data_IF_421931351059
#
_entry.id   IF_421931351059
#
_cell.length_a   1.000
_cell.length_b   1.000
_cell.length_c   1.000
_cell.angle_alpha   90.00
_cell.angle_beta   90.00
_cell.angle_gamma   90.00
#
_symmetry.space_group_name_H-M   'P 1'
#
loop_
_entity.id
_entity.type
_entity.pdbx_description
1 polymer ?
#
# COMPACT_ATOMS: atom_id res chain seq x y z
N UNK A 1 -6.40 0.97 -20.87
CA UNK A 1 -6.81 1.88 -20.32
C UNK A 1 -6.69 3.42 -21.24
N UNK A 2 -7.67 3.77 -21.84
CA UNK A 2 -7.59 4.89 -22.86
C UNK A 2 -7.38 6.29 -22.05
N UNK A 3 -6.55 7.25 -22.12
CA UNK A 3 -6.61 8.41 -21.28
C UNK A 3 -5.38 9.59 -21.36
N UNK A 4 -5.02 10.45 -20.77
CA UNK A 4 -3.82 11.47 -21.47
C UNK A 4 -3.50 11.83 -19.78
N UNK A 5 -2.46 12.12 -19.38
CA UNK A 5 -2.14 12.52 -18.00
C UNK A 5 -2.20 14.02 -18.50
N UNK A 6 -3.05 14.24 -17.62
CA UNK A 6 -4.01 15.76 -17.34
C UNK A 6 -4.09 15.70 -15.63
N UNK A 7 -3.39 16.84 -15.04
CA UNK A 7 -3.72 17.04 -13.34
C UNK A 7 -5.12 17.28 -13.17
N UNK A 8 -5.92 17.40 -12.33
CA UNK A 8 -7.40 17.57 -12.13
C UNK A 8 -7.20 19.07 -11.59
N UNK A 9 -8.40 20.05 -11.88
CA UNK A 9 -8.26 21.26 -11.03
C UNK A 9 -9.06 20.80 -9.68
N UNK A 10 -9.74 19.89 -9.29
CA UNK A 10 -10.94 19.44 -8.30
C UNK A 10 -10.77 18.27 -8.09
N UNK A 11 -10.57 17.30 -6.77
CA UNK A 11 -10.83 15.88 -7.05
C UNK A 11 -12.23 16.00 -5.56
N UNK A 12 -13.17 15.59 -5.94
CA UNK A 12 -14.69 15.13 -5.60
C UNK A 12 -14.73 14.27 -4.77
N UNK A 13 -14.83 13.69 -3.41
CA UNK A 13 -14.82 12.79 -2.72
C UNK A 13 -15.99 12.26 -1.93
N UNK A 14 -17.40 11.51 -2.84
CA UNK A 14 -18.29 11.46 -1.79
C UNK A 14 -17.76 10.16 -0.94
N UNK A 15 -18.06 10.22 0.38
CA UNK A 15 -17.74 8.83 1.43
C UNK A 15 -18.65 7.69 1.28
N UNK A 16 -19.76 8.24 1.07
CA UNK A 16 -20.97 7.54 0.97
C UNK A 16 -21.26 6.11 0.03
N UNK A 17 -20.40 6.76 -0.68
CA UNK A 17 -20.02 5.68 -1.93
C UNK A 17 -19.37 4.53 -1.45
N UNK A 18 -18.23 4.45 -0.53
CA UNK A 18 -17.97 3.40 0.13
C UNK A 18 -18.82 2.11 0.94
N UNK A 19 -20.08 2.37 1.37
CA UNK A 19 -21.20 1.96 1.75
C UNK A 19 -21.95 1.12 0.47
N UNK A 20 -21.49 1.18 -1.08
CA UNK A 20 -21.55 0.13 -1.56
C UNK A 20 -20.74 -1.18 -2.20
N UNK A 21 -19.17 -0.73 -1.64
CA UNK A 21 -18.13 -1.53 -1.56
C UNK A 21 -18.64 -3.08 -1.43
N UNK A 22 -18.32 -4.12 -1.72
CA UNK A 22 -18.33 -5.52 -0.48
C UNK A 22 -16.77 -4.96 0.67
N UNK A 23 -17.38 -6.00 1.17
CA UNK A 23 -16.46 -5.76 2.82
C UNK A 23 -15.14 -6.15 2.03
N UNK A 24 -14.78 -7.12 1.66
CA UNK A 24 -13.21 -7.39 0.88
C UNK A 24 -12.67 -6.28 0.50
N UNK A 25 -13.57 -5.76 -0.72
CA UNK A 25 -12.73 -4.29 -1.28
C UNK A 25 -12.55 -2.97 -0.57
N UNK A 26 -13.76 -3.00 0.53
CA UNK A 26 -13.74 -2.07 1.59
C UNK A 26 -12.31 -1.98 2.07
N UNK A 27 -11.91 -3.58 1.91
CA UNK A 27 -10.94 -3.70 3.09
C UNK A 27 -9.88 -3.53 2.93
N UNK A 28 -9.82 -3.89 1.44
CA UNK A 28 -8.77 -3.69 0.35
C UNK A 28 -7.94 -2.49 0.57
N UNK A 29 -8.75 -1.74 0.65
CA UNK A 29 -8.61 -0.06 0.23
C UNK A 29 -7.27 0.28 1.32
N UNK A 30 -7.34 -0.31 2.32
CA UNK A 30 -6.87 0.10 4.03
C UNK A 30 -5.13 0.00 3.61
N UNK A 31 -4.80 -1.26 2.26
CA UNK A 31 -3.35 -1.60 1.95
C UNK A 31 -2.55 0.01 1.94
N UNK A 32 -3.14 0.51 1.13
CA UNK A 32 -2.72 1.86 0.56
C UNK A 32 -2.83 3.09 2.18
N UNK A 33 -3.46 2.92 2.59
CA UNK A 33 -3.72 3.73 3.75
C UNK A 33 -2.69 3.56 4.76
N UNK A 34 -3.28 2.02 5.45
CA UNK A 34 -1.96 1.77 6.57
C UNK A 34 -0.90 2.14 6.17
N UNK A 35 0.13 1.93 5.05
CA UNK A 35 1.18 2.18 4.48
C UNK A 35 1.38 3.74 4.54
N UNK A 36 0.27 4.79 4.15
CA UNK A 36 0.61 6.25 4.81
C UNK A 36 1.23 6.23 5.89
N UNK A 37 0.53 5.71 6.67
CA UNK A 37 1.08 6.09 8.43
C UNK A 37 2.07 5.09 8.31
N UNK A 38 2.65 3.92 8.22
CA UNK A 38 3.57 3.41 8.17
C UNK A 38 5.05 4.14 7.61
N UNK A 39 4.95 4.45 6.56
CA UNK A 39 5.86 5.64 6.26
C UNK A 39 6.10 6.82 5.92
N UNK A 40 5.25 7.39 7.07
CA UNK A 40 4.95 9.32 7.00
C UNK A 40 4.35 9.55 8.07
N UNK A 41 3.33 8.78 8.82
CA UNK A 41 3.13 9.45 9.94
C UNK A 41 2.82 7.98 11.00
N UNK A 42 3.18 8.59 11.81
CA UNK A 42 2.90 7.42 13.10
C UNK A 42 2.07 7.61 14.04
N UNK A 43 1.68 8.94 14.10
CA UNK A 43 0.68 9.57 14.94
C UNK A 43 -0.58 9.05 14.38
N UNK A 44 -1.22 9.31 13.17
CA UNK A 44 -2.10 8.55 11.79
C UNK A 44 -2.07 7.15 12.29
N UNK A 45 -0.73 6.52 11.90
CA UNK A 45 -0.68 4.94 12.11
C UNK A 45 -1.26 4.51 13.52
N UNK A 46 -0.90 4.80 14.51
CA UNK A 46 -1.40 4.77 15.73
C UNK A 46 -3.15 5.08 15.57
N UNK A 47 -3.53 5.93 14.96
CA UNK A 47 -4.95 6.37 15.05
C UNK A 47 -5.82 5.14 14.08
N UNK A 48 -5.44 4.98 13.62
CA UNK A 48 -5.92 3.98 12.54
C UNK A 48 -6.15 2.56 13.43
N UNK A 49 -5.10 2.22 13.67
CA UNK A 49 -5.31 1.18 15.13
C UNK A 49 -6.59 1.69 16.25
N UNK A 50 -6.02 2.72 16.73
CA UNK A 50 -7.64 3.02 17.72
C UNK A 50 -8.60 2.91 17.12
N UNK A 51 -8.76 3.38 15.83
CA UNK A 51 -10.12 3.39 15.38
C UNK A 51 -10.55 2.59 14.38
N UNK A 52 -10.24 1.33 14.47
CA UNK A 52 -10.64 0.51 13.44
C UNK A 52 -11.83 0.02 13.24
N UNK A 53 -12.33 -0.01 14.85
CA UNK A 53 -13.59 -0.49 14.67
C UNK A 53 -14.99 0.76 14.27
N UNK A 54 -14.40 1.79 14.37
CA UNK A 54 -15.25 2.53 13.94
C UNK A 54 -15.18 2.62 12.41
N UNK A 55 -13.88 2.64 11.86
CA UNK A 55 -13.52 2.52 10.20
C UNK A 55 -14.61 1.45 9.79
N UNK A 56 -14.58 -0.09 10.29
CA UNK A 56 -14.98 -0.78 9.94
C UNK A 56 -16.88 -0.65 10.09
N UNK A 57 -17.08 -0.24 10.93
CA UNK A 57 -18.49 0.00 10.49
C UNK A 57 -19.14 0.83 10.12
N UNK A 58 -18.16 1.90 9.32
CA UNK A 58 -18.43 3.06 8.02
C UNK A 58 -18.92 4.49 9.04
N UNK A 59 -18.38 4.19 9.85
CA UNK A 59 -18.48 5.77 10.51
C UNK A 59 -18.05 7.14 10.18
N UNK A 60 -19.24 8.04 9.65
CA UNK A 60 -18.48 8.95 8.58
C UNK A 60 -17.39 9.83 8.90
N UNK A 61 -17.50 10.05 10.11
CA UNK A 61 -16.25 11.18 10.94
C UNK A 61 -15.09 10.39 10.44
N UNK A 62 -15.20 9.00 11.34
CA UNK A 62 -14.01 8.18 10.76
C UNK A 62 -13.18 8.06 9.70
N UNK A 63 -14.42 7.63 8.42
CA UNK A 63 -13.98 7.87 7.01
C UNK A 63 -13.39 9.29 6.77
N UNK A 64 -14.34 10.29 6.79
CA UNK A 64 -13.59 11.51 6.61
C UNK A 64 -12.03 11.78 7.07
N UNK A 65 -12.17 11.52 8.40
CA UNK A 65 -10.52 11.65 8.79
C UNK A 65 -9.78 10.88 8.31
N UNK A 66 -9.98 9.88 8.18
CA UNK A 66 -8.68 8.55 7.75
C UNK A 66 -8.35 8.70 5.82
N UNK A 67 -9.17 9.55 5.06
CA UNK A 67 -8.98 9.54 4.03
C UNK A 67 -8.59 10.95 4.02
N UNK A 68 -9.14 11.96 4.45
CA UNK A 68 -8.65 13.23 4.56
C UNK A 68 -7.11 13.16 4.66
N UNK A 69 -6.63 12.18 6.01
CA UNK A 69 -4.65 12.26 6.20
C UNK A 69 -4.31 11.84 5.62
N UNK A 70 -4.94 10.40 4.84
CA UNK A 70 -4.27 9.73 3.49
C UNK A 70 -3.67 10.79 2.49
N UNK A 71 -4.95 11.37 2.16
CA UNK A 71 -4.82 12.13 1.30
C UNK A 71 -3.47 13.23 1.04
N UNK A 72 -3.56 13.96 2.16
CA UNK A 72 -2.41 14.70 2.54
C UNK A 72 -1.13 14.22 2.78
N UNK A 73 -0.71 13.03 3.21
CA UNK A 73 0.22 12.10 3.48
C UNK A 73 0.73 11.98 1.83
N UNK A 74 0.03 11.44 1.02
CA UNK A 74 0.20 11.55 -0.40
C UNK A 74 0.61 12.93 -0.90
N UNK A 75 -0.22 13.99 -0.84
CA UNK A 75 -0.25 15.18 -1.49
C UNK A 75 1.57 16.10 -1.43
N UNK A 76 1.89 15.59 -0.24
CA UNK A 76 2.79 16.47 0.49
C UNK A 76 4.13 15.45 0.04
N UNK A 77 4.08 14.12 -0.28
CA UNK A 77 4.95 13.30 -0.83
C UNK A 77 4.83 13.51 -2.13
N UNK A 78 4.30 13.56 -2.82
CA UNK A 78 4.38 14.29 -4.55
C UNK A 78 4.53 15.27 -4.80
N UNK A 79 4.39 16.73 -4.16
CA UNK A 79 4.61 17.72 -3.95
C UNK A 79 6.05 18.24 -3.23
N UNK A 80 6.53 17.47 -2.56
CA UNK A 80 8.16 17.58 -2.74
C UNK A 80 9.03 16.47 -3.09
N UNK A 81 8.79 15.40 -4.19
CA UNK A 81 9.11 14.73 -4.92
C UNK A 81 8.67 14.49 -6.21
N UNK A 82 7.65 15.62 -7.18
CA UNK A 82 7.30 15.59 -8.80
C UNK A 82 8.16 14.38 -9.37
N UNK A 83 9.12 14.38 -9.26
CA UNK A 83 9.81 13.43 -10.28
C UNK A 83 10.40 11.76 -9.85
N UNK A 84 9.70 11.46 -8.37
CA UNK A 84 10.39 10.18 -7.76
C UNK A 84 11.50 9.80 -7.68
N UNK A 85 12.78 10.61 -7.32
CA UNK A 85 13.80 10.97 -7.46
C UNK A 85 15.04 10.88 -6.15
N UNK A 86 13.63 10.52 -5.10
CA UNK A 86 13.87 9.89 -3.55
C UNK A 86 12.22 9.76 -2.67
N UNK A 87 12.16 10.79 -1.82
CA UNK A 87 10.38 10.69 -0.91
C UNK A 87 9.68 9.99 -1.46
N UNK A 88 9.72 10.25 -2.74
CA UNK A 88 8.20 9.34 -3.57
C UNK A 88 8.62 7.95 -3.41
N UNK A 89 9.75 7.32 -4.09
CA UNK A 89 9.96 6.12 -3.55
C UNK A 89 9.21 5.57 -2.62
N UNK A 90 9.24 5.99 -1.29
CA UNK A 90 8.41 5.35 -0.51
C UNK A 90 7.17 4.71 -0.50
N UNK A 91 6.36 5.70 -1.17
CA UNK A 91 4.80 5.22 -2.27
C UNK A 91 5.01 3.60 -2.41
N UNK A 92 5.94 3.62 -2.49
CA UNK A 92 6.15 1.86 -3.54
C UNK A 92 6.64 1.11 -2.93
N UNK A 93 6.27 1.34 -1.19
CA UNK A 93 6.79 0.23 -0.01
C UNK A 93 5.55 -0.71 -0.01
N UNK A 94 5.74 -2.39 -0.40
CA UNK A 94 5.53 -3.13 -0.93
C UNK A 94 5.42 -3.36 -1.96
N UNK A 95 5.11 -2.79 -2.92
CA UNK A 95 4.69 -2.56 -4.58
C UNK A 95 5.32 -3.40 -5.71
N UNK A 96 7.24 -3.77 -4.90
CA UNK A 96 7.61 -4.27 -5.77
C UNK A 96 7.26 -5.86 -5.87
N UNK A 97 7.02 -6.36 -4.59
CA UNK A 97 6.25 -8.12 -4.59
C UNK A 97 5.09 -7.89 -4.82
N UNK A 98 4.66 -6.84 -4.14
CA UNK A 98 3.05 -7.00 -4.37
C UNK A 98 2.65 -7.25 -5.76
N UNK A 99 3.01 -5.83 -6.90
CA UNK A 99 2.92 -6.30 -8.21
C UNK A 99 3.17 -7.62 -8.73
N UNK A 100 4.28 -8.61 -8.11
CA UNK A 100 4.59 -9.83 -8.95
C UNK A 100 3.16 -10.78 -8.45
N UNK A 101 3.07 -11.03 -7.00
CA UNK A 101 1.96 -11.58 -6.89
C UNK A 101 0.88 -11.33 -7.38
N UNK A 102 0.04 -9.86 -7.34
CA UNK A 102 -0.76 -9.63 -7.92
C UNK A 102 -1.32 -10.06 -9.67
N UNK A 103 0.35 -10.18 -10.79
CA UNK A 103 0.25 -10.72 -11.53
C UNK A 103 -0.01 -12.58 -11.63
N UNK A 104 0.70 -12.96 -10.50
CA UNK A 104 1.08 -14.28 -10.47
C UNK A 104 -0.65 -15.00 -10.17
N UNK A 105 -1.28 -14.17 -9.11
CA UNK A 105 -2.34 -14.09 -8.25
C UNK A 105 -3.80 -14.09 -9.63
N UNK A 106 -3.38 -13.75 -10.96
CA UNK A 106 -5.05 -13.58 -11.99
C UNK A 106 -5.67 -12.92 -11.61
N UNK A 107 -5.64 -11.96 -10.41
CA UNK A 107 -6.85 -11.02 -9.93
C UNK A 107 -7.69 -11.87 -9.04
N UNK A 108 -7.13 -13.35 -8.23
CA UNK A 108 -8.08 -14.16 -7.09
C UNK A 108 -7.73 -13.07 -5.60
N UNK A 109 -6.64 -12.03 -5.36
CA UNK A 109 -6.42 -10.93 -4.72
C UNK A 109 -6.17 -9.66 -5.44
N UNK A 110 -7.25 -8.82 -4.55
CA UNK A 110 -6.91 -7.55 -4.68
C UNK A 110 -5.82 -6.99 -4.63
N UNK A 111 -5.61 -5.37 -5.48
CA UNK A 111 -4.34 -5.10 -5.46
C UNK A 111 -3.88 -4.96 -3.72
N UNK A 112 -4.67 -4.18 -2.90
CA UNK A 112 -4.13 -3.82 -1.00
C UNK A 112 -4.10 -5.01 -0.92
N UNK A 113 -4.74 -6.33 -1.08
CA UNK A 113 -3.81 -7.53 -0.36
C UNK A 113 -2.63 -7.70 -1.09
N UNK A 114 -2.36 -8.11 -1.82
CA UNK A 114 -1.03 -7.71 -2.67
C UNK A 114 -0.18 -7.28 -2.67
N UNK A 115 -0.29 -5.48 -1.83
CA UNK A 115 0.90 -4.69 -1.61
C UNK A 115 0.83 -5.11 0.10
N UNK A 116 -0.17 -5.30 0.84
CA UNK A 116 0.02 -5.80 2.28
C UNK A 116 1.20 -7.05 2.15
N UNK A 117 0.77 -7.99 1.60
CA UNK A 117 1.59 -9.22 1.43
C UNK A 117 3.34 -9.02 1.19
N UNK A 118 3.66 -7.93 0.24
CA UNK A 118 4.92 -7.19 -0.09
C UNK A 118 5.26 -6.66 0.74
N UNK A 119 4.66 -5.46 1.82
CA UNK A 119 4.95 -5.17 3.06
C UNK A 119 5.53 -6.32 3.56
N UNK A 120 4.88 -7.16 4.53
CA UNK A 120 5.10 -8.09 4.92
C UNK A 120 6.45 -8.67 4.44
N UNK A 121 6.66 -8.77 3.35
CA UNK A 121 7.68 -9.54 2.97
C UNK A 121 8.99 -8.49 3.30
N UNK A 122 8.62 -7.35 2.86
CA UNK A 122 10.05 -6.26 2.87
C UNK A 122 10.08 -5.67 4.56
N UNK A 123 9.09 -5.94 5.39
CA UNK A 123 9.31 -6.12 7.23
C UNK A 123 9.90 -7.15 7.12
N UNK A 124 10.08 -8.43 7.17
CA UNK A 124 10.59 -9.40 7.33
C UNK A 124 12.24 -9.43 6.81
N UNK A 125 12.51 -8.69 5.60
CA UNK A 125 14.01 -8.42 5.17
C UNK A 125 14.60 -7.69 5.74
N UNK A 126 13.93 -6.23 6.23
CA UNK A 126 14.17 -5.37 7.35
C UNK A 126 14.24 -5.96 9.13
N UNK A 127 13.98 -6.50 9.36
CA UNK A 127 13.88 -7.29 10.35
C UNK A 127 15.53 -8.66 10.30
N UNK A 128 15.61 -8.81 9.14
CA UNK A 128 16.82 -10.10 8.61
C UNK A 128 18.10 -8.76 8.89
N UNK A 129 18.25 -7.94 7.86
CA UNK A 129 19.18 -7.43 8.27
C UNK A 129 19.33 -6.13 8.87
N UNK A 130 18.20 -6.04 10.03
CA UNK A 130 18.77 -5.75 11.47
C UNK A 130 18.48 -3.52 11.21
N UNK A 131 17.60 -3.51 10.17
CA UNK A 131 16.81 -1.93 10.38
C UNK A 131 15.80 -1.69 11.15
N UNK A 132 14.97 -2.71 11.48
CA UNK A 132 14.14 -2.96 12.37
C UNK A 132 14.02 -3.68 13.17
N UNK A 133 13.00 -3.42 14.46
CA UNK A 133 13.47 -4.52 15.26
C UNK A 133 12.19 -6.26 15.03
N UNK A 134 12.36 -6.66 15.85
CA UNK A 134 10.96 -8.27 15.07
C UNK A 134 9.55 -7.86 15.79
N UNK A 135 9.61 -6.57 17.21
CA UNK A 135 8.69 -5.49 17.86
C UNK A 135 7.88 -4.90 16.79
N UNK A 136 8.92 -4.54 16.04
CA UNK A 136 8.23 -3.11 15.47
C UNK A 136 7.52 -3.72 13.62
N UNK A 137 8.28 -5.30 13.35
CA UNK A 137 7.40 -5.97 12.37
C UNK A 137 6.16 -6.37 12.63
N UNK A 138 6.22 -7.09 13.67
CA UNK A 138 4.89 -7.98 14.22
C UNK A 138 3.71 -6.92 14.77
N UNK A 139 4.12 -5.83 15.47
CA UNK A 139 3.09 -4.33 15.41
C UNK A 139 2.64 -4.46 13.89
N UNK A 140 3.38 -4.20 13.35
CA UNK A 140 3.03 -3.98 11.80
C UNK A 140 1.75 -5.42 11.17
N UNK A 141 2.20 -5.80 11.55
CA UNK A 141 1.53 -7.39 10.97
C UNK A 141 -0.02 -7.40 12.05
N UNK A 142 0.12 -7.43 13.44
CA UNK A 142 -1.28 -6.91 13.99
C UNK A 142 -1.94 -5.84 13.59
N UNK A 143 -1.37 -5.24 12.92
CA UNK A 143 -2.25 -3.83 12.35
C UNK A 143 -2.99 -4.43 11.08
N UNK A 144 -2.31 -4.90 10.26
CA UNK A 144 -2.54 -6.01 8.99
C UNK A 144 -4.07 -6.84 9.18
N UNK A 145 -3.74 -7.46 10.08
CA UNK A 145 -4.75 -8.33 10.69
C UNK A 145 -6.03 -8.04 11.32
N UNK A 146 -6.02 -6.78 12.13
CA UNK A 146 -6.73 -5.97 12.20
C UNK A 146 -8.13 -5.45 11.25
N UNK A 147 -7.65 -5.38 9.96
CA UNK A 147 -8.41 -4.87 8.68
C UNK A 147 -8.20 -5.94 8.33
N UNK A 148 -8.16 -7.33 8.47
CA UNK A 148 -8.51 -8.69 7.85
C UNK A 148 -7.66 -8.82 6.41
N UNK A 149 -6.58 -8.62 6.59
CA UNK A 149 -5.91 -9.00 5.44
C UNK A 149 -4.87 -10.05 5.59
N UNK A 150 -4.50 -10.47 4.21
CA UNK A 150 -4.01 -12.03 4.82
C UNK A 150 -2.64 -11.77 4.98
N UNK A 151 -2.21 -12.71 5.52
CA UNK A 151 -0.64 -12.71 6.26
C UNK A 151 0.42 -13.88 5.50
N UNK A 152 -0.03 -14.66 4.47
CA UNK A 152 0.18 -15.48 3.31
C UNK A 152 -0.26 -15.47 2.38
N UNK A 153 0.27 -16.09 1.31
CA UNK A 153 -0.42 -16.04 -0.18
C UNK A 153 0.32 -18.21 -0.47
N UNK A 154 -0.94 -18.79 -1.11
CA UNK A 154 -0.75 -20.15 -1.46
C UNK A 154 -1.37 -20.24 -2.92
N UNK A 155 -0.57 -21.39 -3.55
CA UNK A 155 -0.82 -21.65 -5.10
C UNK A 155 0.09 -21.01 -5.81
N UNK A 156 1.05 -20.30 -5.19
CA UNK A 156 1.96 -19.61 -5.82
C UNK A 156 3.92 -20.34 -6.29
N UNK A 157 4.24 -20.42 -7.00
CA UNK A 157 5.72 -20.93 -6.61
C UNK A 157 6.82 -19.38 -7.06
N UNK A 158 7.58 -19.83 -5.79
CA UNK A 158 8.63 -18.10 -5.48
C UNK A 158 9.40 -17.79 -6.93
N UNK A 159 9.75 -18.85 -7.44
CA UNK A 159 10.74 -18.81 -8.72
C UNK A 159 9.65 -17.85 -9.83
N UNK A 160 8.55 -18.23 -10.10
CA UNK A 160 7.80 -17.27 -11.00
C UNK A 160 7.48 -15.66 -10.41
N UNK A 161 7.42 -15.37 -9.26
CA UNK A 161 7.51 -14.34 -8.61
C UNK A 161 9.04 -13.56 -8.71
N UNK A 162 10.10 -14.08 -8.57
CA UNK A 162 11.76 -13.99 -8.89
C UNK A 162 11.50 -13.68 -10.20
N UNK A 163 10.97 -14.66 -11.13
CA UNK A 163 11.14 -14.16 -12.14
C UNK A 163 10.60 -13.12 -13.13
N UNK A 164 9.06 -13.13 -12.53
CA UNK A 164 8.91 -11.41 -12.54
C UNK A 164 9.06 -10.44 -12.62
N UNK A 165 9.64 -10.29 -10.90
CA UNK A 165 10.89 -9.09 -10.41
C UNK A 165 12.19 -8.71 -11.25
N UNK A 166 12.65 -9.74 -11.51
CA UNK A 166 13.68 -9.48 -13.21
C UNK A 166 13.02 -9.48 -14.03
N UNK A 167 12.09 -9.58 -14.83
CA UNK A 167 11.51 -9.00 -15.60
C UNK A 167 10.94 -7.69 -15.95
N UNK A 168 10.32 -7.19 -14.59
CA UNK A 168 9.74 -5.75 -14.56
C UNK A 168 10.46 -4.66 -13.76
N UNK A 169 11.72 -5.32 -13.19
CA UNK A 169 12.62 -4.49 -12.56
C UNK A 169 13.43 -3.48 -14.09
N UNK A 170 13.49 -2.59 -14.33
CA UNK A 170 13.96 -1.90 -14.66
C UNK A 170 15.35 -1.87 -14.71
N UNK A 171 15.93 -2.22 -15.24
CA UNK A 171 17.44 -2.88 -15.72
C UNK A 171 18.81 -1.40 -15.30
N UNK A 172 19.30 -1.35 -14.69
CA UNK A 172 20.33 -0.39 -14.59
C UNK A 172 20.78 0.28 -15.98
N UNK A 173 20.69 -0.75 -17.34
CA UNK A 173 20.72 -0.09 -18.52
C UNK A 173 19.76 0.65 -18.92
N UNK A 174 18.59 0.46 -18.67
CA UNK A 174 17.06 0.92 -19.20
C UNK A 174 17.22 2.44 -18.73
N UNK A 175 17.81 2.71 -17.49
CA UNK A 175 18.10 3.78 -17.11
C UNK A 175 19.03 4.96 -17.76
N UNK A 176 19.99 4.28 -18.16
CA UNK A 176 20.90 5.37 -19.28
C UNK A 176 20.87 5.64 -20.20
N UNK A 177 19.59 5.19 -20.77
CA UNK A 177 18.98 5.42 -22.26
C UNK A 177 18.08 6.31 -22.56
N UNK A 178 17.55 7.00 -21.18
CA UNK A 178 16.60 8.31 -21.37
C UNK A 178 17.65 9.36 -21.22
N UNK A 179 18.05 9.70 -22.45
CA UNK A 179 18.62 11.32 -22.40
C UNK A 179 17.86 12.19 -23.29
#
# INVERSE_FOLDING_TARGET
MVGAFHQPKLVYMNMSVLKSLSKRLFNSGFGEIIKHGLIKDKEYYNWLKDNAESIKALDTDALEHMIYVSCNIKREVVENDPKEKGERALLNFGHTLGHAIEKEMNSSLYHGECVVLGMIAALNICVELGTITGEERDDALNTFALYEFPDHVTGIKIDDVVACLLYTSPSPRDLSTSR
#
